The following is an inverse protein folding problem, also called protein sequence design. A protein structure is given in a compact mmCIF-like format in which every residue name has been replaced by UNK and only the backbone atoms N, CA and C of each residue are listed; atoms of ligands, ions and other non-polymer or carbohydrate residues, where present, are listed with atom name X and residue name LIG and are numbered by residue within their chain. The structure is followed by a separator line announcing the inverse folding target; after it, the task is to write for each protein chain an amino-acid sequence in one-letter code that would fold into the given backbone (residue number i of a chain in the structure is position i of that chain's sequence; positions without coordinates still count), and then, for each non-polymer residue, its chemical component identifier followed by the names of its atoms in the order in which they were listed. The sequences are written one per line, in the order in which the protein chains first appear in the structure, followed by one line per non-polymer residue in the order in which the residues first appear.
data_IF_994329574498
#
_entry.id   IF_994329574498
#
_cell.length_a   1.000
_cell.length_b   1.000
_cell.length_c   1.000
_cell.angle_alpha   90.00
_cell.angle_beta   90.00
_cell.angle_gamma   90.00
#
_symmetry.space_group_name_H-M   'P 1'
#
loop_
_entity.id
_entity.type
_entity.pdbx_description
1 polymer ?
#
# COMPACT_ATOMS: atom_id res chain seq x y z
N UNK A 1 -4.88 11.56 21.23
CA UNK A 1 -4.22 10.05 21.78
C UNK A 1 -2.96 10.40 22.53
N UNK A 2 -2.86 9.50 23.24
CA UNK A 2 -1.35 9.71 24.18
C UNK A 2 -0.42 9.06 23.28
N UNK A 3 1.04 9.53 23.23
CA UNK A 3 1.76 9.03 22.42
C UNK A 3 2.14 7.77 23.20
N UNK A 4 2.14 6.37 22.57
CA UNK A 4 2.67 5.11 23.24
C UNK A 4 3.91 5.47 23.84
N UNK A 5 3.85 4.27 24.41
CA UNK A 5 5.50 3.92 25.29
C UNK A 5 5.91 2.41 25.09
N UNK A 6 7.15 2.92 23.93
CA UNK A 6 7.73 1.62 23.81
C UNK A 6 9.19 1.67 24.20
N UNK A 7 9.84 0.54 24.53
CA UNK A 7 10.93 0.77 25.21
C UNK A 7 12.05 0.87 23.51
N UNK A 8 12.98 1.53 24.07
CA UNK A 8 13.91 1.89 22.71
C UNK A 8 14.87 1.09 22.31
N UNK A 9 15.12 0.29 23.27
CA UNK A 9 15.67 -0.98 23.27
C UNK A 9 14.96 -2.04 22.28
N UNK A 10 13.66 -2.48 22.14
CA UNK A 10 12.75 -3.38 21.63
C UNK A 10 12.57 -2.59 20.48
N UNK A 11 12.76 -1.36 19.75
CA UNK A 11 12.59 -0.97 18.30
C UNK A 11 13.78 -1.31 17.99
N UNK A 12 15.16 -1.09 19.08
CA UNK A 12 16.61 -1.03 17.54
C UNK A 12 16.71 -2.57 17.32
N UNK A 13 15.91 -3.54 18.70
CA UNK A 13 16.19 -5.23 18.43
C UNK A 13 15.10 -5.50 17.21
N UNK A 14 14.46 -4.93 16.86
CA UNK A 14 13.34 -4.91 15.89
C UNK A 14 13.86 -4.59 14.62
N UNK A 15 14.60 -3.48 14.25
CA UNK A 15 14.96 -2.80 13.06
C UNK A 15 16.71 -3.58 12.89
N UNK A 16 17.22 -4.16 14.27
CA UNK A 16 18.50 -5.02 13.90
C UNK A 16 18.06 -6.19 13.46
N UNK A 17 17.17 -7.24 13.70
CA UNK A 17 16.45 -8.51 13.17
C UNK A 17 16.33 -8.09 11.69
N UNK A 18 15.78 -7.58 11.72
CA UNK A 18 14.77 -7.25 10.33
C UNK A 18 16.01 -6.93 9.12
N UNK A 19 15.54 -8.14 7.79
CA UNK A 19 16.90 -8.67 7.22
C UNK A 19 16.13 -8.72 5.74
N UNK A 20 16.57 -8.62 4.78
CA UNK A 20 16.21 -8.56 3.12
C UNK A 20 16.41 -10.27 3.07
N UNK A 21 15.21 -11.56 3.19
CA UNK A 21 15.40 -12.67 3.70
C UNK A 21 15.23 -13.48 1.50
N UNK A 22 16.03 -14.26 1.36
CA UNK A 22 16.45 -14.84 0.20
C UNK A 22 15.75 -15.78 -0.05
N UNK A 23 15.30 -16.86 1.21
CA UNK A 23 14.96 -18.46 1.07
C UNK A 23 14.01 -18.24 2.79
N UNK A 24 13.06 -18.80 2.56
CA UNK A 24 12.16 -19.57 3.74
C UNK A 24 11.90 -20.76 3.38
N UNK A 25 11.72 -21.33 4.94
CA UNK A 25 11.17 -22.53 5.09
C UNK A 25 10.11 -22.80 5.03
N UNK A 26 9.64 -23.81 4.03
CA UNK A 26 7.99 -24.22 3.56
C UNK A 26 7.49 -25.20 4.48
N UNK A 27 7.84 -25.34 5.51
CA UNK A 27 7.06 -25.89 6.83
C UNK A 27 6.61 -24.92 7.84
N UNK A 28 7.40 -23.83 7.95
CA UNK A 28 7.18 -22.76 8.65
C UNK A 28 5.67 -21.89 8.15
N UNK A 29 4.67 -21.89 8.81
CA UNK A 29 3.66 -20.56 8.36
C UNK A 29 3.77 -19.90 9.47
N UNK A 30 3.02 -18.37 8.76
CA UNK A 30 3.00 -17.21 9.85
C UNK A 30 1.18 -17.58 10.14
N UNK A 31 0.45 -17.64 11.71
CA UNK A 31 -0.22 -17.35 12.07
C UNK A 31 -1.07 -16.36 11.73
N UNK A 32 -2.59 -16.71 12.06
CA UNK A 32 -3.57 -15.78 11.46
C UNK A 32 -3.36 -14.28 12.17
N UNK A 33 -3.26 -14.02 13.10
CA UNK A 33 -2.98 -12.79 14.27
C UNK A 33 -2.07 -12.00 13.29
N UNK A 34 -0.38 -12.51 13.35
CA UNK A 34 0.74 -11.76 12.69
C UNK A 34 0.52 -11.83 11.75
N UNK A 35 0.16 -12.32 10.19
CA UNK A 35 -0.82 -11.84 9.30
C UNK A 35 -1.47 -10.35 9.35
N UNK A 36 -2.24 -10.70 9.98
CA UNK A 36 -4.00 -9.17 10.46
C UNK A 36 -2.87 -8.43 10.96
N UNK A 37 -2.32 -8.61 11.99
CA UNK A 37 -1.16 -7.58 12.15
C UNK A 37 -0.79 -6.78 11.50
N UNK A 38 0.06 -7.20 10.18
CA UNK A 38 1.13 -6.78 9.02
C UNK A 38 -0.06 -6.11 8.01
N UNK A 39 -1.15 -6.82 7.84
CA UNK A 39 -2.29 -5.80 6.59
C UNK A 39 -2.92 -4.89 7.44
N UNK A 40 -2.50 -4.78 9.00
CA UNK A 40 -3.48 -3.39 9.76
C UNK A 40 -2.34 -2.51 9.75
N UNK A 41 -0.62 -3.28 9.85
CA UNK A 41 0.18 -2.09 9.85
C UNK A 41 0.18 -1.40 8.74
N UNK A 42 -0.16 -2.27 7.19
CA UNK A 42 0.23 -1.67 6.40
C UNK A 42 -0.82 -0.76 5.90
N UNK A 43 -2.13 -0.60 6.35
CA UNK A 43 -3.51 0.18 6.05
C UNK A 43 -3.71 1.40 7.07
N UNK A 44 -2.54 1.61 8.39
CA UNK A 44 -2.07 2.12 9.14
C UNK A 44 -0.94 3.31 8.38
N UNK A 45 -0.20 2.90 7.60
CA UNK A 45 0.18 3.65 6.59
C UNK A 45 0.00 5.01 6.26
N UNK A 46 0.76 6.40 6.70
CA UNK A 46 0.25 7.45 6.20
C UNK A 46 0.51 7.54 4.36
N UNK A 47 -0.28 8.46 3.83
CA UNK A 47 -0.25 8.52 2.21
C UNK A 47 -0.62 10.04 1.65
N UNK A 48 0.78 10.43 1.12
CA UNK A 48 0.12 11.95 0.47
C UNK A 48 -1.53 11.78 0.50
N UNK A 49 -1.56 13.06 1.13
CA UNK A 49 -3.45 13.19 1.56
C UNK A 49 -4.07 12.31 1.65
N UNK A 50 -3.25 11.51 2.12
CA UNK A 50 -4.54 10.28 3.06
C UNK A 50 -5.15 9.36 1.89
N UNK A 51 -4.77 9.42 0.67
CA UNK A 51 -5.47 8.74 -0.52
C UNK A 51 -5.47 6.90 -0.46
N UNK A 52 -4.45 6.87 -0.08
CA UNK A 52 -4.01 5.42 0.38
C UNK A 52 -4.31 4.35 -1.68
N UNK A 53 -3.26 5.56 -2.59
CA UNK A 53 -3.76 4.94 -3.94
C UNK A 53 -2.88 3.57 -3.77
N UNK A 54 -3.08 2.57 -2.67
CA UNK A 54 -2.97 1.42 -3.27
C UNK A 54 -3.65 -0.12 -2.89
N UNK A 55 -3.53 -1.05 -3.42
CA UNK A 55 -4.07 -2.17 -2.87
C UNK A 55 -3.25 -3.37 -1.97
N UNK A 56 -3.34 -3.91 -1.42
CA UNK A 56 -2.50 -5.30 -1.15
C UNK A 56 -3.43 -6.46 -1.27
N UNK A 57 -2.93 -7.48 -2.44
CA UNK A 57 -3.30 -8.53 -2.56
C UNK A 57 -2.32 -9.94 -1.79
N UNK A 58 -3.10 -10.24 -0.95
CA UNK A 58 -2.76 -11.51 -0.55
C UNK A 58 -2.65 -12.58 -1.29
N UNK A 59 -1.27 -13.10 -2.04
CA UNK A 59 -1.38 -14.35 -2.80
C UNK A 59 -1.32 -15.70 -2.56
N UNK A 60 -1.86 -16.20 -1.84
CA UNK A 60 -2.02 -17.87 -1.30
C UNK A 60 -2.37 -18.26 -2.20
N UNK A 61 -2.87 -17.74 -3.82
CA UNK A 61 -3.38 -19.40 -4.58
C UNK A 61 -2.15 -20.41 -4.94
N UNK A 62 -2.12 -21.06 -5.23
CA UNK A 62 -1.01 -22.13 -5.56
C UNK A 62 -0.66 -22.14 -6.79
N UNK A 63 -1.52 -22.00 -7.59
CA UNK A 63 -1.05 -22.39 -9.14
C UNK A 63 -0.43 -20.26 -9.46
N UNK A 64 -1.07 -19.54 -8.71
CA UNK A 64 -1.08 -18.31 -9.24
C UNK A 64 0.40 -18.05 -8.94
N UNK A 65 0.80 -18.44 -7.72
CA UNK A 65 2.47 -18.16 -7.28
C UNK A 65 3.24 -19.17 -8.01
N UNK A 66 3.07 -20.61 -8.71
CA UNK A 66 3.66 -21.36 -9.29
C UNK A 66 4.13 -20.41 -10.92
N UNK A 67 2.83 -19.60 -11.24
CA UNK A 67 3.01 -18.98 -12.48
C UNK A 67 4.41 -17.75 -12.23
N UNK A 68 3.94 -16.94 -10.88
CA UNK A 68 4.97 -15.76 -10.94
C UNK A 68 6.06 -16.50 -10.36
N UNK A 69 6.26 -17.52 -9.52
CA UNK A 69 7.92 -18.00 -9.53
C UNK A 69 8.47 -18.25 -10.58
N UNK A 70 8.26 -18.61 -11.64
CA UNK A 70 8.64 -19.07 -13.59
C UNK A 70 9.23 -17.99 -13.73
N UNK A 71 8.10 -16.97 -13.23
CA UNK A 71 8.45 -15.40 -14.21
C UNK A 71 9.53 -14.84 -13.35
N UNK A 72 10.12 -14.85 -11.87
CA UNK A 72 10.66 -14.50 -11.08
C UNK A 72 12.32 -14.80 -11.48
N UNK A 73 12.73 -15.78 -12.17
CA UNK A 73 13.88 -15.98 -12.47
C UNK A 73 15.01 -16.15 -11.17
N UNK A 74 15.99 -15.45 -11.05
CA UNK A 74 16.48 -15.64 -9.29
C UNK A 74 15.98 -15.07 -8.03
N UNK A 75 14.71 -14.49 -8.44
CA UNK A 75 14.52 -14.89 -7.30
C UNK A 75 13.50 -15.72 -7.11
N UNK A 76 13.29 -16.67 -7.67
CA UNK A 76 12.27 -17.60 -7.69
C UNK A 76 12.53 -18.60 -6.05
N UNK A 77 13.51 -18.14 -5.73
CA UNK A 77 13.54 -18.84 -3.91
C UNK A 77 13.01 -17.72 -3.17
N UNK A 78 12.31 -16.97 -3.09
CA UNK A 78 11.37 -16.50 -2.67
C UNK A 78 9.79 -16.57 -2.48
N UNK A 79 9.72 -17.57 -3.40
CA UNK A 79 8.64 -18.19 -3.86
C UNK A 79 8.11 -19.25 -2.32
N UNK A 80 8.91 -19.89 -1.53
CA UNK A 80 8.76 -20.10 -0.67
C UNK A 80 7.97 -19.98 0.77
N UNK A 81 8.28 -18.40 0.52
CA UNK A 81 7.79 -17.74 1.56
C UNK A 81 6.75 -18.21 2.12
N UNK A 82 6.15 -18.12 3.50
CA UNK A 82 4.54 -18.51 3.81
C UNK A 82 3.72 -17.59 3.45
N UNK A 83 3.88 -16.44 3.28
CA UNK A 83 3.05 -15.62 2.65
C UNK A 83 3.80 -14.48 1.65
N UNK A 84 2.89 -14.15 0.68
CA UNK A 84 3.06 -13.45 -0.59
C UNK A 84 2.68 -12.29 -0.72
N UNK A 85 2.84 -11.12 -0.47
CA UNK A 85 1.59 -9.77 -0.72
C UNK A 85 2.24 -8.85 -1.67
N UNK A 86 0.85 -8.82 -2.70
CA UNK A 86 1.40 -7.80 -3.91
C UNK A 86 0.83 -6.48 -3.84
N UNK A 87 1.33 -5.57 -3.99
CA UNK A 87 1.21 -4.03 -3.97
C UNK A 87 1.15 -3.50 -5.48
N UNK A 88 -0.34 -3.01 -5.24
CA UNK A 88 -0.63 -2.57 -6.69
C UNK A 88 -0.93 -1.04 -6.62
N UNK A 89 -0.73 -0.12 -7.55
CA UNK A 89 -0.94 1.05 -7.40
C UNK A 89 -2.11 1.55 -8.33
N UNK A 90 -2.94 2.59 -7.93
CA UNK A 90 -4.39 3.02 -9.03
C UNK A 90 -3.59 3.45 -10.04
N UNK A 91 -4.45 3.21 -11.34
CA UNK A 91 -4.30 3.85 -11.87
C UNK A 91 -4.51 5.80 -12.39
N UNK A 92 -4.04 6.11 -13.08
CA UNK A 92 -4.26 7.84 -12.97
C UNK A 92 -6.13 8.16 -13.04
N UNK A 93 -6.38 7.16 -13.93
CA UNK A 93 -7.63 6.95 -14.52
C UNK A 93 -8.61 6.61 -13.47
N UNK A 94 -8.41 5.86 -12.63
CA UNK A 94 -8.83 5.26 -11.09
C UNK A 94 -9.04 5.82 -10.04
N UNK A 95 -7.84 7.10 -9.87
CA UNK A 95 -7.78 8.04 -8.93
C UNK A 95 -8.78 8.92 -9.11
N UNK A 96 -8.57 9.48 -10.29
CA UNK A 96 -9.43 10.66 -10.66
C UNK A 96 -10.80 10.83 -11.74
N UNK A 97 -11.43 9.98 -12.08
CA UNK A 97 -12.95 9.49 -12.74
C UNK A 97 -13.74 10.20 -11.53
N UNK A 98 -14.88 10.40 -12.03
CA UNK A 98 -15.89 10.76 -11.36
C UNK A 98 -16.24 9.19 -10.44
N UNK A 99 -16.63 9.59 -9.48
CA UNK A 99 -16.66 8.59 -8.18
C UNK A 99 -15.77 7.26 -8.80
N UNK A 100 -14.68 7.97 -8.57
CA UNK A 100 -13.11 6.77 -8.57
C UNK A 100 -12.64 7.13 -7.10
N UNK A 101 -11.30 6.08 -7.15
CA UNK A 101 -10.40 5.99 -5.94
C UNK A 101 -10.66 7.33 -4.71
N UNK A 102 -10.51 8.68 -5.45
CA UNK A 102 -10.01 9.65 -3.95
C UNK A 102 -11.58 10.12 -3.81
N UNK A 103 -12.83 10.10 -4.87
CA UNK A 103 -14.05 10.12 -4.45
C UNK A 103 -14.98 9.31 -2.96
N UNK A 104 -14.56 8.17 -3.23
CA UNK A 104 -14.24 6.77 -2.27
C UNK A 104 -13.49 7.09 -1.23
N UNK A 105 -12.45 7.40 -0.82
CA UNK A 105 -11.66 7.73 0.00
C UNK A 105 -11.98 8.86 0.89
N UNK A 106 -12.28 10.16 0.09
CA UNK A 106 -13.38 11.30 1.05
C UNK A 106 -14.23 11.64 1.47
N UNK A 107 -15.26 10.63 0.68
CA UNK A 107 -16.83 10.05 1.01
C UNK A 107 -17.04 8.87 2.10
N UNK A 108 -16.71 7.62 1.91
CA UNK A 108 -17.29 6.92 2.41
C UNK A 108 -15.67 6.23 3.51
N UNK A 109 -14.42 6.47 2.98
CA UNK A 109 -13.92 6.17 4.52
C UNK A 109 -12.93 7.38 5.64
N UNK A 110 -13.23 8.60 4.30
CA UNK A 110 -13.24 9.97 5.65
C UNK A 110 -14.26 10.76 6.02
N UNK A 111 -15.69 9.74 5.34
CA UNK A 111 -16.39 10.73 6.29
C UNK A 111 -17.62 12.25 5.41
N UNK A 112 -16.79 12.47 4.53
CA UNK A 112 -16.45 14.49 4.34
C UNK A 112 -17.79 14.74 3.71
N UNK A 113 -18.06 15.58 4.31
CA UNK A 113 -19.77 16.19 3.50
C UNK A 113 -19.02 16.67 1.84
N UNK A 114 -20.35 16.53 0.87
CA UNK A 114 -20.03 17.77 -0.29
C UNK A 114 -19.35 19.20 -0.35
N UNK A 115 -19.46 19.87 0.63
CA UNK A 115 -18.51 20.87 0.70
C UNK A 115 -16.96 20.94 0.96
N UNK A 116 -17.32 20.09 2.02
CA UNK A 116 -15.43 19.63 2.46
C UNK A 116 -14.91 18.85 1.35
N UNK A 117 -15.47 18.12 0.90
CA UNK A 117 -14.83 17.23 -0.27
C UNK A 117 -14.40 18.08 -1.85
N UNK A 118 -15.52 18.80 -2.10
CA UNK A 118 -15.40 19.94 -2.94
C UNK A 118 -14.12 20.83 -2.56
N UNK A 119 -14.02 21.62 -1.47
CA UNK A 119 -12.67 22.03 -1.23
C UNK A 119 -11.18 21.05 -1.01
N UNK A 120 -11.02 20.36 -0.65
CA UNK A 120 -10.45 19.25 -0.74
C UNK A 120 -9.79 19.35 -2.31
N UNK A 121 -10.97 18.39 -2.95
CA UNK A 121 -10.06 18.36 -4.08
C UNK A 121 -9.83 19.42 -5.08
N UNK A 122 -10.33 20.65 -4.62
CA UNK A 122 -9.83 22.11 -5.11
C UNK A 122 -8.37 22.09 -5.24
N UNK A 123 -8.07 22.22 -3.77
CA UNK A 123 -6.38 22.44 -3.28
C UNK A 123 -5.32 21.27 -3.74
N UNK A 124 -6.20 19.93 -3.87
CA UNK A 124 -5.48 18.95 -4.10
C UNK A 124 -5.23 18.63 -5.92
N UNK A 125 -6.14 19.11 -6.52
CA UNK A 125 -6.28 19.34 -7.95
C UNK A 125 -5.41 20.84 -8.10
N UNK A 126 -5.00 21.99 -7.44
CA UNK A 126 -4.11 22.95 -7.42
C UNK A 126 -2.58 22.30 -7.68
N UNK A 127 -2.26 21.97 -6.01
CA UNK A 127 -1.16 21.12 -5.94
C UNK A 127 -0.33 20.24 -7.14
N UNK A 128 -1.38 19.37 -7.58
CA UNK A 128 -0.94 18.41 -8.27
C UNK A 128 -0.97 18.71 -9.79
N UNK A 129 -1.53 19.88 -10.11
CA UNK A 129 -1.27 20.74 -11.81
C UNK A 129 0.07 21.94 -11.28
N UNK A 130 -0.19 22.46 -10.14
CA UNK A 130 1.22 23.55 -10.16
C UNK A 130 2.55 23.15 -9.52
N UNK A 131 2.44 22.64 -8.47
CA UNK A 131 3.16 21.93 -7.67
C UNK A 131 4.06 20.75 -8.38
N UNK A 132 3.59 20.31 -9.01
CA UNK A 132 4.01 18.39 -8.94
C UNK A 132 3.49 18.70 -10.50
N UNK A 133 3.00 19.36 -11.74
CA UNK A 133 2.87 19.01 -12.91
C UNK A 133 2.49 17.59 -13.22
N UNK A 134 1.31 17.00 -12.21
CA UNK A 134 1.07 15.55 -12.40
C UNK A 134 -0.45 15.78 -13.24
N UNK A 135 -0.78 16.65 -12.63
CA UNK A 135 -2.42 16.36 -13.11
C UNK A 135 -3.21 16.52 -14.32
N UNK A 136 -3.89 16.12 -14.72
CA UNK A 136 -4.18 15.41 -16.58
C UNK A 136 -3.25 14.51 -17.11
N UNK A 137 -2.11 14.01 -16.77
CA UNK A 137 -1.10 12.92 -17.05
C UNK A 137 -1.53 11.59 -16.39
N UNK A 138 -2.10 10.80 -17.00
CA UNK A 138 -2.37 9.28 -16.23
C UNK A 138 -1.22 8.68 -15.90
N UNK A 139 -0.10 8.39 -16.46
CA UNK A 139 0.87 7.71 -16.50
C UNK A 139 1.47 8.59 -15.50
N UNK A 140 1.78 9.58 -15.07
CA UNK A 140 2.31 10.73 -13.62
C UNK A 140 1.81 10.51 -12.46
N UNK A 141 0.47 10.52 -12.48
CA UNK A 141 -0.48 10.45 -11.79
C UNK A 141 -0.61 8.57 -11.28
N UNK A 142 -0.37 7.71 -11.54
CA UNK A 142 0.31 6.60 -11.84
C UNK A 142 1.27 6.27 -10.73
N UNK A 143 2.46 6.99 -11.46
CA UNK A 143 3.75 7.36 -11.25
C UNK A 143 3.88 7.49 -9.36
N UNK A 144 3.02 8.60 -9.50
CA UNK A 144 2.50 9.40 -7.80
C UNK A 144 2.22 8.36 -6.89
N UNK A 145 1.09 7.71 -7.22
CA UNK A 145 0.55 7.03 -6.48
C UNK A 145 1.00 5.53 -6.24
N UNK A 146 2.26 5.39 -7.43
CA UNK A 146 3.18 3.84 -6.91
C UNK A 146 4.43 4.51 -6.12
N UNK A 147 4.84 5.91 -5.74
CA UNK A 147 5.86 6.20 -4.75
C UNK A 147 5.61 6.31 -3.03
#
# INVERSE_FOLDING_TARGET
MAKPNIAIKDIESALKFRRAMKSFDASKKINEEDIELILEAIRLTPTSYGFEPFNVIVAQDTDFRKKLEKAAGVNAAKFTASHLLIFTAKTGEELTRKDGHIDHMLRDVAYMNAIIRTGYKTFWKKWAKTDFKIFGDNEKLHQWAAR
#
